data_IF_466621527617
#
_entry.id   IF_466621527617
#
_cell.length_a   1.000
_cell.length_b   1.000
_cell.length_c   1.000
_cell.angle_alpha   90.00
_cell.angle_beta   90.00
_cell.angle_gamma   90.00
#
_symmetry.space_group_name_H-M   'P 1'
#
loop_
_entity.id
_entity.type
_entity.pdbx_description
1 polymer ?
#
# COMPACT_ATOMS: atom_id res chain seq x y z
N UNK A 1 16.94 -1.37 7.07
CA UNK A 1 15.36 -1.75 7.92
C UNK A 1 15.39 -1.20 9.10
N UNK A 2 16.31 -1.30 10.09
CA UNK A 2 15.93 -0.08 11.16
C UNK A 2 15.57 1.67 10.92
N UNK A 3 16.77 1.80 10.30
CA UNK A 3 16.81 3.06 9.85
C UNK A 3 15.39 3.63 8.85
N UNK A 4 15.00 2.34 8.34
CA UNK A 4 13.69 2.49 7.35
C UNK A 4 12.22 2.80 8.63
N UNK A 5 12.52 1.82 9.19
CA UNK A 5 11.64 1.70 10.67
C UNK A 5 11.19 3.18 11.33
N UNK A 6 12.12 3.58 11.47
CA UNK A 6 12.51 4.88 12.67
C UNK A 6 13.01 4.44 13.76
N UNK A 7 13.82 3.11 13.82
CA UNK A 7 13.90 2.32 15.07
C UNK A 7 15.41 2.46 15.31
N UNK A 8 16.23 2.18 16.80
CA UNK A 8 17.20 1.52 16.68
C UNK A 8 17.62 0.58 16.94
N UNK A 9 18.61 -0.08 16.83
CA UNK A 9 18.85 -1.22 16.56
C UNK A 9 18.73 -2.18 17.76
N UNK A 10 18.92 -1.45 19.43
CA UNK A 10 19.10 -1.76 20.63
C UNK A 10 17.34 -1.97 20.56
N UNK A 11 16.71 -0.95 20.33
CA UNK A 11 15.22 -1.13 20.77
C UNK A 11 14.61 -2.21 19.65
N UNK A 12 15.07 -2.44 18.73
CA UNK A 12 14.39 -3.93 17.85
C UNK A 12 15.02 -5.25 18.58
N UNK A 13 16.05 -5.10 19.42
CA UNK A 13 16.92 -6.28 19.71
C UNK A 13 15.95 -6.98 21.10
N UNK A 14 16.07 -5.40 22.09
CA UNK A 14 15.58 -5.47 23.28
C UNK A 14 13.91 -5.94 24.02
N UNK A 15 13.22 -6.11 22.14
CA UNK A 15 11.76 -6.14 22.89
C UNK A 15 10.85 -5.05 23.29
N UNK A 16 11.92 -3.72 22.54
CA UNK A 16 11.11 -2.32 22.72
C UNK A 16 9.33 -2.50 22.50
N UNK A 17 8.66 -3.68 22.60
CA UNK A 17 7.31 -3.94 22.39
C UNK A 17 6.96 -4.19 23.15
N UNK A 18 6.31 -3.22 23.87
CA UNK A 18 6.02 -3.09 25.51
C UNK A 18 6.30 -1.72 26.47
N UNK A 19 7.19 -0.93 25.61
CA UNK A 19 6.92 0.72 26.21
C UNK A 19 5.41 0.93 26.04
N UNK A 20 4.47 0.88 27.38
CA UNK A 20 3.09 1.47 26.85
C UNK A 20 3.03 2.49 25.68
N UNK A 21 2.46 1.29 24.64
CA UNK A 21 1.85 2.58 23.77
C UNK A 21 1.45 3.36 24.76
N UNK A 22 1.30 5.31 25.01
CA UNK A 22 0.02 5.80 24.82
C UNK A 22 -1.35 5.17 25.00
N UNK A 23 -2.14 4.91 25.67
CA UNK A 23 -3.32 4.34 25.30
C UNK A 23 -4.07 5.62 24.47
N UNK A 24 -4.13 4.85 23.03
CA UNK A 24 -4.43 5.59 22.31
C UNK A 24 -5.15 6.64 22.68
N UNK A 25 -5.45 7.85 22.67
CA UNK A 25 -6.25 8.62 23.32
C UNK A 25 -6.50 9.51 22.25
N UNK A 26 -7.89 8.86 21.72
CA UNK A 26 -8.48 9.31 20.77
C UNK A 26 -9.03 8.64 19.32
N UNK A 27 -10.60 8.01 20.18
CA UNK A 27 -11.47 7.43 19.46
C UNK A 27 -11.62 8.89 18.68
N UNK A 28 -10.41 9.23 17.29
CA UNK A 28 -11.26 10.92 16.77
C UNK A 28 -12.12 10.35 16.09
N UNK A 29 -12.94 11.10 15.63
CA UNK A 29 -14.27 10.05 14.89
C UNK A 29 -13.56 10.25 13.06
N UNK A 30 -12.77 9.29 12.29
CA UNK A 30 -12.43 9.43 11.29
C UNK A 30 -13.05 9.77 9.76
N UNK A 31 -14.12 9.62 9.97
CA UNK A 31 -15.50 9.92 9.05
C UNK A 31 -16.18 8.36 8.43
N UNK A 32 -16.33 8.43 7.70
CA UNK A 32 -17.11 6.69 6.82
C UNK A 32 -16.14 6.57 5.88
N UNK A 33 -15.51 5.42 5.63
CA UNK A 33 -14.69 4.98 4.61
C UNK A 33 -15.54 4.66 3.38
N UNK A 34 -15.16 4.87 2.28
CA UNK A 34 -15.61 4.84 1.12
C UNK A 34 -15.46 3.52 0.85
N UNK A 35 -16.79 2.80 0.33
CA UNK A 35 -16.39 1.46 -0.73
C UNK A 35 -16.12 1.34 -1.92
N UNK A 36 -15.71 0.84 -2.79
CA UNK A 36 -15.32 0.36 -3.90
C UNK A 36 -15.62 -1.27 -4.69
N UNK A 37 -16.31 -1.20 -5.74
CA UNK A 37 -16.65 -2.65 -6.79
C UNK A 37 -15.34 -3.07 -7.28
N UNK A 38 -15.15 -4.49 -7.70
CA UNK A 38 -13.98 -4.67 -8.98
C UNK A 38 -14.07 -3.98 -9.80
N UNK A 39 -15.58 -4.17 -10.34
CA UNK A 39 -15.41 -2.88 -11.91
C UNK A 39 -15.75 -1.82 -11.95
N UNK A 40 -16.39 -1.15 -10.44
CA UNK A 40 -15.75 0.72 -10.25
C UNK A 40 -14.13 0.54 -10.53
N UNK A 41 -13.52 -0.16 -10.61
CA UNK A 41 -11.77 0.00 -10.13
C UNK A 41 -11.30 -0.51 -11.72
N UNK A 42 -12.02 -1.32 -12.19
CA UNK A 42 -11.66 -1.55 -13.82
C UNK A 42 -11.48 -0.74 -14.33
N UNK A 43 -13.26 0.01 -13.91
CA UNK A 43 -13.51 1.62 -15.14
C UNK A 43 -12.60 2.48 -14.88
N UNK A 44 -12.19 2.75 -13.73
CA UNK A 44 -11.07 3.64 -13.27
C UNK A 44 -9.78 3.50 -13.84
N UNK A 45 -9.04 1.79 -13.28
CA UNK A 45 -7.90 1.82 -14.65
C UNK A 45 -8.31 1.85 -15.83
N UNK A 46 -9.00 1.66 -16.53
CA UNK A 46 -9.50 1.60 -18.16
C UNK A 46 -9.32 3.34 -18.61
N UNK A 47 -9.69 3.83 -17.59
CA UNK A 47 -9.44 5.49 -17.65
C UNK A 47 -8.13 6.25 -17.25
N UNK A 48 -7.59 5.69 -16.69
CA UNK A 48 -6.24 5.71 -16.05
C UNK A 48 -4.89 6.37 -17.24
N UNK A 49 -4.10 7.36 -17.37
CA UNK A 49 -3.22 7.24 -17.93
C UNK A 49 -1.55 6.49 -17.09
N UNK A 50 -2.01 7.08 -16.10
CA UNK A 50 -1.02 6.83 -14.93
C UNK A 50 -1.22 5.62 -13.55
N UNK A 51 -0.70 4.43 -13.80
CA UNK A 51 -1.03 3.64 -12.20
C UNK A 51 0.75 3.76 -11.25
N UNK A 52 0.21 3.60 -10.11
CA UNK A 52 1.22 2.94 -9.36
C UNK A 52 0.54 2.02 -8.19
N UNK A 53 1.23 0.74 -8.07
CA UNK A 53 0.89 -0.38 -7.47
C UNK A 53 1.72 -0.28 -5.98
N UNK A 54 1.42 -0.26 -4.55
CA UNK A 54 2.08 -0.42 -3.59
C UNK A 54 2.02 -2.02 -2.82
N UNK A 55 2.92 -2.61 -3.48
CA UNK A 55 2.69 -3.62 -2.87
C UNK A 55 2.75 -4.01 -1.03
N UNK A 56 1.97 -4.74 -0.64
CA UNK A 56 2.32 -5.42 1.03
C UNK A 56 2.22 -6.45 1.42
N UNK A 57 2.56 -6.97 2.58
CA UNK A 57 2.33 -8.18 3.16
C UNK A 57 1.35 -9.22 2.58
N UNK A 58 0.02 -8.47 2.89
CA UNK A 58 -1.06 -9.32 2.24
C UNK A 58 -1.26 -9.95 0.93
N UNK A 59 -0.47 -9.02 -0.69
CA UNK A 59 -0.18 -9.54 -1.06
C UNK A 59 0.59 -10.46 -1.77
N UNK A 60 1.52 -11.14 -0.55
CA UNK A 60 1.97 -12.02 -0.33
C UNK A 60 1.32 -12.99 0.08
N UNK A 61 0.92 -13.12 1.23
CA UNK A 61 -0.53 -13.86 2.07
C UNK A 61 -1.18 -14.71 0.80
N UNK A 62 -1.92 -14.00 0.24
CA UNK A 62 -2.76 -14.25 -0.86
C UNK A 62 -2.27 -14.52 -1.66
N UNK A 63 -0.45 -15.02 -2.16
CA UNK A 63 -0.23 -15.38 -3.41
C UNK A 63 -0.53 -14.23 -4.54
N UNK A 64 -0.99 -13.25 -4.60
CA UNK A 64 -1.79 -12.72 -5.59
C UNK A 64 -0.51 -11.50 -6.73
N UNK A 65 0.71 -11.98 -6.49
CA UNK A 65 1.67 -11.29 -7.54
C UNK A 65 1.69 -11.51 -8.90
N UNK A 66 1.06 -12.88 -9.58
CA UNK A 66 0.86 -13.72 -10.32
C UNK A 66 -0.18 -12.72 -11.37
N UNK A 67 -1.90 -12.73 -10.39
CA UNK A 67 -2.68 -11.65 -11.30
C UNK A 67 -2.32 -10.31 -11.46
N UNK A 68 -1.37 -9.63 -10.56
CA UNK A 68 -0.95 -8.37 -10.39
C UNK A 68 -0.12 -8.28 -11.33
N UNK A 69 0.78 -9.31 -11.71
CA UNK A 69 1.33 -9.21 -12.92
C UNK A 69 0.80 -8.85 -14.27
N UNK A 70 -0.18 -9.95 -14.27
CA UNK A 70 -1.26 -9.55 -15.31
C UNK A 70 -1.78 -8.54 -15.38
N UNK A 71 -2.70 -7.70 -14.31
CA UNK A 71 -2.78 -6.30 -14.56
C UNK A 71 -1.66 -5.71 -15.39
N UNK A 72 -0.74 -5.39 -14.72
CA UNK A 72 0.21 -4.60 -15.09
C UNK A 72 0.62 -4.88 -16.52
N UNK A 73 0.74 -6.35 -16.82
CA UNK A 73 0.65 -6.45 -18.54
C UNK A 73 -0.38 -6.06 -19.52
N UNK A 74 -1.69 -5.86 -19.12
CA UNK A 74 -2.99 -5.50 -19.89
C UNK A 74 -2.65 -4.02 -19.63
N UNK A 75 -2.77 -3.76 -18.80
CA UNK A 75 -2.55 -1.92 -18.51
C UNK A 75 -1.27 -1.33 -19.72
N UNK A 76 0.04 -1.87 -19.52
CA UNK A 76 0.63 -1.34 -20.34
C UNK A 76 0.53 -1.44 -21.72
N UNK A 77 -0.45 -2.94 -21.86
CA UNK A 77 -0.60 -2.75 -23.26
C UNK A 77 -1.81 -1.75 -24.23
N UNK A 78 -2.39 -1.02 -23.33
CA UNK A 78 -3.56 -0.51 -23.55
C UNK A 78 -2.74 1.59 -23.49
N UNK A 79 -0.88 1.30 -23.12
CA UNK A 79 -0.15 2.16 -23.16
C UNK A 79 -0.19 3.20 -21.91
N UNK A 80 -1.30 2.43 -20.99
CA UNK A 80 -0.58 3.20 -19.12
C UNK A 80 0.62 2.80 -18.80
N UNK A 81 0.60 4.12 -18.21
CA UNK A 81 2.11 4.34 -17.46
C UNK A 81 2.09 3.60 -15.76
N UNK A 82 2.21 2.22 -16.01
CA UNK A 82 2.25 1.58 -14.62
C UNK A 82 3.41 1.16 -14.08
N UNK A 83 3.74 1.79 -12.65
CA UNK A 83 4.90 1.27 -11.79
C UNK A 83 4.60 0.91 -10.80
N UNK A 84 5.59 0.25 -10.01
CA UNK A 84 5.40 -0.32 -8.76
C UNK A 84 6.50 0.54 -7.66
N UNK A 85 5.99 0.69 -6.28
CA UNK A 85 6.78 1.74 -5.63
C UNK A 85 6.76 1.08 -4.24
N UNK A 86 8.10 0.30 -4.08
CA UNK A 86 8.37 -0.53 -3.00
C UNK A 86 8.87 0.52 -1.71
N UNK A 87 8.29 0.39 -0.25
CA UNK A 87 8.43 0.35 0.66
C UNK A 87 9.68 -0.90 1.11
N UNK A 88 10.88 -0.15 1.62
CA UNK A 88 11.94 -0.69 1.95
C UNK A 88 11.68 -1.62 3.21
N UNK A 89 10.60 -1.63 3.82
CA UNK A 89 10.42 -2.76 4.82
C UNK A 89 8.69 -3.35 4.83
N UNK A 90 8.42 -3.63 3.20
CA UNK A 90 7.22 -4.08 3.24
C UNK A 90 7.63 -5.74 2.84
N UNK A 91 6.81 -5.95 3.52
CA UNK A 91 7.00 -7.89 3.86
C UNK A 91 6.94 -8.08 5.19
N UNK A 92 7.96 -9.60 4.85
CA UNK A 92 8.74 -9.49 6.07
C UNK A 92 9.77 -10.09 6.38
N UNK A 93 10.76 -10.04 5.02
CA UNK A 93 12.03 -9.99 4.91
C UNK A 93 12.35 -9.04 3.99
N UNK A 94 13.68 -8.22 4.27
CA UNK A 94 14.38 -7.42 3.10
C UNK A 94 13.96 -7.68 1.36
N UNK A 95 13.92 -7.09 1.11
CA UNK A 95 13.54 -6.92 -0.30
C UNK A 95 12.13 -8.28 -0.63
N UNK A 96 11.16 -8.68 0.59
CA UNK A 96 10.02 -9.11 -0.44
C UNK A 96 9.61 -9.11 -1.05
N UNK A 97 9.02 -8.05 -1.48
CA UNK A 97 8.29 -7.45 -2.59
C UNK A 97 9.25 -8.07 -3.51
N UNK A 98 10.36 -7.20 -4.26
CA UNK A 98 10.99 -7.42 -5.58
C UNK A 98 11.22 -8.91 -5.66
N UNK A 99 11.62 -10.20 -4.50
CA UNK A 99 11.89 -11.23 -4.86
C UNK A 99 10.28 -11.93 -5.79
N UNK A 100 9.39 -11.31 -4.91
CA UNK A 100 7.99 -12.00 -5.50
C UNK A 100 7.46 -11.52 -6.62
N UNK A 101 7.53 -10.25 -6.99
CA UNK A 101 7.55 -9.82 -8.46
C UNK A 101 8.39 -9.87 -9.49
N UNK A 102 9.39 -10.55 -8.92
CA UNK A 102 10.67 -11.18 -9.75
C UNK A 102 10.18 -12.25 -10.13
N UNK A 103 9.72 -13.00 -9.22
CA UNK A 103 8.92 -14.65 -9.37
C UNK A 103 7.62 -14.45 -10.65
N UNK A 104 7.32 -13.24 -9.96
CA UNK A 104 5.97 -12.97 -11.08
C UNK A 104 6.79 -12.65 -12.75
N UNK A 105 7.61 -12.70 -12.83
CA UNK A 105 8.18 -11.57 -14.06
C UNK A 105 7.77 -10.32 -14.70
N UNK A 106 7.83 -9.36 -13.41
CA UNK A 106 7.44 -8.05 -13.35
C UNK A 106 8.88 -7.64 -13.87
N UNK A 107 8.88 -6.78 -14.93
CA UNK A 107 10.03 -5.99 -15.11
C UNK A 107 10.47 -5.07 -14.19
N UNK A 108 11.85 -5.24 -13.92
CA UNK A 108 12.38 -4.48 -12.64
C UNK A 108 12.70 -2.95 -13.31
N UNK A 109 13.00 -2.47 -14.79
CA UNK A 109 12.51 -1.51 -14.69
C UNK A 109 11.60 -0.11 -14.50
N UNK A 110 10.21 -0.81 -14.19
CA UNK A 110 9.12 -0.39 -13.32
C UNK A 110 8.93 -0.68 -12.09
N UNK A 111 9.70 -1.35 -11.16
CA UNK A 111 10.24 -1.44 -9.63
C UNK A 111 10.86 -0.44 -9.32
N UNK A 112 10.13 0.49 -8.33
CA UNK A 112 11.25 1.60 -8.33
C UNK A 112 10.81 1.88 -6.78
N UNK A 113 12.26 2.05 -5.87
CA UNK A 113 12.19 2.53 -4.59
C UNK A 113 11.45 3.56 -3.88
N UNK A 114 10.89 3.54 -2.68
CA UNK A 114 10.25 4.59 -2.32
C UNK A 114 10.69 5.88 -2.59
N UNK A 115 11.73 6.36 -2.26
CA UNK A 115 12.16 7.68 -2.79
C UNK A 115 12.61 8.05 -4.14
N UNK A 116 12.46 7.19 -5.04
CA UNK A 116 12.11 7.20 -6.61
C UNK A 116 10.98 7.56 -7.03
N UNK A 117 9.60 6.99 -6.13
CA UNK A 117 8.62 7.44 -6.82
C UNK A 117 7.86 7.92 -5.85
N UNK A 118 8.29 8.26 -4.81
CA UNK A 118 7.08 9.15 -3.83
C UNK A 118 6.99 10.79 -4.43
N UNK A 119 8.07 11.19 -5.12
CA UNK A 119 7.79 12.57 -6.02
C UNK A 119 6.42 12.82 -6.81
N UNK A 120 6.70 11.46 -8.09
CA UNK A 120 6.12 10.97 -9.09
C UNK A 120 4.30 10.94 -8.48
N UNK A 121 3.71 10.60 -7.06
CA UNK A 121 2.67 10.15 -6.79
C UNK A 121 1.68 11.05 -7.21
N UNK A 122 1.93 12.58 -6.78
CA UNK A 122 1.09 13.78 -7.20
C UNK A 122 0.50 14.06 -8.91
N UNK A 123 1.37 13.42 -9.10
CA UNK A 123 0.80 13.39 -10.78
C UNK A 123 0.43 11.50 -11.31
N UNK A 124 -0.02 11.18 -10.62
CA UNK A 124 -0.04 9.41 -10.82
C UNK A 124 -1.64 9.15 -10.48
N UNK A 125 -2.57 9.05 -11.78
CA UNK A 125 -4.10 9.17 -11.83
C UNK A 125 -4.76 8.07 -10.29
N UNK A 126 -4.16 6.54 -10.56
CA UNK A 126 -4.60 5.65 -9.63
C UNK A 126 -3.60 5.08 -8.53
N UNK A 127 -3.46 4.56 -7.47
CA UNK A 127 -2.55 3.89 -6.67
C UNK A 127 -3.25 2.87 -6.32
N UNK A 128 -3.03 1.92 -6.25
CA UNK A 128 -3.32 0.06 -5.77
C UNK A 128 -2.71 -0.14 -4.73
N UNK A 129 -3.23 0.02 -3.38
CA UNK A 129 -2.43 -0.65 -2.37
C UNK A 129 -2.96 -1.70 -1.83
N UNK A 130 -2.24 -2.77 -2.39
CA UNK A 130 -2.41 -4.30 -2.10
C UNK A 130 -2.08 -4.62 -1.12
N UNK A 131 -2.89 -5.04 -0.04
CA UNK A 131 -2.31 -5.70 1.51
C UNK A 131 -1.18 -4.88 1.95
N UNK A 132 -0.95 -3.62 2.15
CA UNK A 132 -0.18 -2.80 2.66
C UNK A 132 -0.95 -2.11 3.77
N UNK A 133 -0.43 -1.59 4.84
CA UNK A 133 -1.35 -1.04 5.48
C UNK A 133 0.43 0.03 6.48
N UNK A 134 1.12 -0.46 7.49
CA UNK A 134 1.92 0.57 7.90
C UNK A 134 2.79 1.49 7.22
N UNK A 135 3.21 0.70 6.20
CA UNK A 135 4.18 1.63 5.04
C UNK A 135 3.61 2.55 3.99
N UNK A 136 2.32 2.77 4.61
CA UNK A 136 1.17 3.61 3.08
C UNK A 136 0.53 4.83 4.65
N UNK A 137 0.73 4.82 5.90
CA UNK A 137 -0.01 5.13 6.97
C UNK A 137 0.34 6.79 7.27
N UNK A 138 -0.48 8.22 6.71
CA UNK A 138 -0.30 9.25 6.69
C UNK A 138 0.06 9.33 8.74
N UNK A 139 -0.27 9.22 9.42
CA UNK A 139 -0.01 9.16 11.07
C UNK A 139 1.42 8.81 11.28
N UNK A 140 2.73 8.29 10.46
CA UNK A 140 3.84 8.85 10.81
C UNK A 140 4.55 9.37 9.90
N UNK A 141 3.52 10.82 9.09
CA UNK A 141 4.10 12.47 9.57
C UNK A 141 3.27 12.97 10.28
N UNK A 142 1.68 13.13 10.25
CA UNK A 142 1.07 13.94 11.02
C UNK A 142 1.14 13.70 12.16
N UNK A 143 1.08 12.82 12.86
CA UNK A 143 0.96 12.42 14.66
C UNK A 143 2.27 12.37 15.28
N UNK A 144 2.41 12.81 15.97
CA UNK A 144 3.77 12.82 16.80
C UNK A 144 3.97 11.84 17.59
N UNK A 145 2.65 11.01 18.49
CA UNK A 145 2.26 10.48 19.08
C UNK A 145 2.01 9.43 18.43
N UNK A 146 1.89 8.66 17.38
CA UNK A 146 1.98 7.44 16.53
C UNK A 146 3.27 6.70 16.90
N UNK A 147 2.83 5.81 17.23
CA UNK A 147 3.95 4.30 17.46
C UNK A 147 4.95 4.39 16.18
N UNK A 148 4.71 5.03 14.90
CA UNK A 148 5.02 4.99 13.73
C UNK A 148 5.67 6.28 13.25
N UNK A 149 5.24 7.32 14.46
CA UNK A 149 6.23 8.79 14.27
C UNK A 149 7.56 8.82 13.53
N UNK A 150 7.69 9.65 12.20
CA UNK A 150 9.04 9.75 11.43
C UNK A 150 9.13 8.64 10.88
N UNK A 151 8.16 7.61 10.58
CA UNK A 151 8.57 6.47 9.51
C UNK A 151 8.71 6.86 8.41
N UNK A 152 9.57 6.68 7.07
CA UNK A 152 8.96 7.17 6.02
C UNK A 152 8.29 6.31 5.42
N UNK A 153 7.40 6.49 4.47
CA UNK A 153 6.08 5.96 3.97
C UNK A 153 5.89 6.15 2.34
N UNK A 154 5.19 5.85 1.92
CA UNK A 154 4.90 5.68 0.43
C UNK A 154 3.56 6.82 0.46
N UNK A 155 3.70 8.25 -0.13
CA UNK A 155 2.92 9.23 0.00
C UNK A 155 1.47 9.37 -0.66
N UNK A 156 1.07 7.99 -0.80
CA UNK A 156 0.34 6.97 -1.77
C UNK A 156 -1.27 8.45 -1.70
N UNK A 157 -1.67 8.81 -1.05
CA UNK A 157 -2.87 10.07 -0.28
C UNK A 157 -2.57 11.51 -1.02
N UNK A 158 -1.25 11.45 -1.95
CA UNK A 158 -0.43 12.88 -2.98
C UNK A 158 -1.55 12.23 -4.42
N UNK A 159 -2.15 11.07 -4.78
CA UNK A 159 -1.97 10.66 -5.82
C UNK A 159 -4.01 11.04 -6.10
N UNK A 160 -4.25 10.90 -7.41
CA UNK A 160 -5.74 11.57 -8.33
C UNK A 160 -7.02 10.71 -7.14
N UNK A 161 -6.58 9.15 -7.37
CA UNK A 161 -7.19 8.19 -6.29
C UNK A 161 -6.64 6.85 -5.78
N UNK A 162 -6.79 6.55 -4.75
CA UNK A 162 -6.07 5.66 -3.81
C UNK A 162 -7.01 4.16 -3.49
N UNK A 163 -6.78 2.86 -3.96
CA UNK A 163 -7.59 2.38 -3.98
C UNK A 163 -7.17 1.12 -3.32
N UNK A 164 -7.43 0.25 -1.76
CA UNK A 164 -7.01 -0.35 -0.70
C UNK A 164 -7.58 -1.28 -0.90
N UNK A 165 -6.36 -2.63 -1.09
CA UNK A 165 -7.31 -3.52 -0.91
C UNK A 165 -6.84 -3.93 0.29
N UNK A 166 -8.39 -4.89 1.10
CA UNK A 166 -7.81 -5.40 2.58
C UNK A 166 -9.41 -6.14 2.73
N UNK A 167 -9.43 -6.92 3.47
CA UNK A 167 -10.11 -7.84 4.16
C UNK A 167 -10.95 -7.20 5.01
N UNK A 168 -10.83 -6.17 6.07
CA UNK A 168 -12.08 -5.99 6.74
C UNK A 168 -11.29 -4.52 7.28
N UNK A 169 -11.48 -3.59 8.43
CA UNK A 169 -11.01 -2.53 8.92
C UNK A 169 -9.88 -2.71 9.59
N UNK A 170 -8.84 -3.69 10.15
CA UNK A 170 -8.32 -4.49 11.06
C UNK A 170 -7.05 -3.35 11.08
N UNK A 171 -6.33 -3.07 12.09
CA UNK A 171 -4.98 -2.46 11.76
C UNK A 171 -3.85 -3.45 11.38
N UNK A 172 -3.09 -2.81 11.16
CA UNK A 172 -1.53 -3.13 10.65
C UNK A 172 -0.65 -4.38 11.52
N UNK A 173 0.83 -3.90 11.75
CA UNK A 173 1.41 -4.81 12.85
C UNK A 173 1.68 -3.95 13.77
N UNK A 174 1.70 -2.84 13.81
CA UNK A 174 2.08 -1.41 14.81
C UNK A 174 1.07 -1.63 15.29
N UNK A 175 -0.44 -1.88 14.82
CA UNK A 175 -1.55 -1.85 16.02
C UNK A 175 -2.02 -0.45 16.40
N UNK A 176 -1.82 0.46 14.94
CA UNK A 176 -2.42 1.87 14.79
C UNK A 176 -3.77 2.04 13.58
N UNK A 177 -4.68 2.50 13.86
CA UNK A 177 -5.26 2.44 12.90
C UNK A 177 -4.88 3.58 11.67
N UNK A 178 -5.47 3.66 10.39
CA UNK A 178 -4.60 4.25 9.04
C UNK A 178 -5.70 5.54 8.73
N UNK A 179 -5.28 6.75 9.01
CA UNK A 179 -6.24 8.01 8.28
C UNK A 179 -6.37 7.95 7.46
N UNK A 180 -5.59 7.25 6.11
CA UNK A 180 -5.82 7.00 4.84
C UNK A 180 -6.59 6.74 4.13
N UNK A 181 -7.35 5.33 5.17
CA UNK A 181 -8.87 4.93 4.78
C UNK A 181 -9.88 5.56 4.56
N UNK A 182 -9.75 6.91 5.40
CA UNK A 182 -10.98 7.89 5.37
C UNK A 182 -10.67 9.28 4.59
N UNK A 183 -9.81 9.15 3.55
CA UNK A 183 -9.62 10.28 3.04
C UNK A 183 -10.55 10.20 1.76
N UNK A 184 -10.64 11.88 1.25
CA UNK A 184 -11.69 11.79 0.24
C UNK A 184 -11.07 11.30 -1.49
N UNK A 185 -10.27 10.83 -1.25
CA UNK A 185 -9.49 10.31 -2.96
C UNK A 185 -9.57 8.42 -2.72
N UNK A 186 -9.73 8.33 -1.20
CA UNK A 186 -9.17 6.74 -1.07
C UNK A 186 -10.79 6.09 -0.51
N UNK A 187 -10.70 4.50 -1.70
CA UNK A 187 -11.67 3.66 -1.60
C UNK A 187 -10.95 2.51 -1.25
N UNK A 188 -11.93 1.84 -0.29
CA UNK A 188 -11.63 0.20 0.30
C UNK A 188 -12.33 -0.89 -0.87
N UNK A 189 -11.10 -1.64 -1.38
CA UNK A 189 -12.00 -2.69 -2.16
C UNK A 189 -11.76 -3.78 -1.35
N UNK A 190 -12.82 -4.21 -0.51
CA UNK A 190 -12.80 -5.39 0.54
C UNK A 190 -12.96 -6.94 0.16
N UNK A 191 -11.71 -7.45 0.46
CA UNK A 191 -11.88 -9.18 0.06
C UNK A 191 -10.81 -9.85 0.20
N UNK A 192 -10.26 -11.04 -0.52
CA UNK A 192 -8.83 -11.58 -0.45
C UNK A 192 -8.18 -10.98 -1.29
N UNK A 193 -7.09 -10.48 -1.57
CA UNK A 193 -6.40 -9.53 -2.08
C UNK A 193 -6.33 -10.10 -4.07
N UNK A 194 -5.66 -11.88 -3.69
CA UNK A 194 -6.02 -12.43 -5.01
C UNK A 194 -7.49 -12.35 -5.59
N UNK A 195 -8.23 -12.67 -5.15
CA UNK A 195 -9.44 -12.05 -5.38
C UNK A 195 -9.64 -11.66 -6.13
N UNK A 196 -9.69 -10.42 -5.40
CA UNK A 196 -10.36 -8.97 -5.64
C UNK A 196 -9.39 -8.63 -6.90
N UNK A 197 -7.87 -8.76 -7.15
CA UNK A 197 -7.53 -8.61 -8.74
C UNK A 197 -8.18 -9.64 -9.96
N UNK A 198 -8.43 -10.75 -9.26
CA UNK A 198 -8.98 -11.69 -10.36
C UNK A 198 -10.09 -11.12 -11.17
N UNK A 199 -10.88 -10.38 -9.83
CA UNK A 199 -12.10 -9.59 -10.57
C UNK A 199 -12.05 -8.69 -11.46
N UNK A 200 -11.02 -7.67 -11.31
CA UNK A 200 -10.72 -7.04 -11.40
C UNK A 200 -10.22 -6.92 -13.20
N UNK A 201 -9.48 -8.06 -13.07
CA UNK A 201 -9.10 -8.96 -14.28
C UNK A 201 -9.91 -9.31 -15.56
N UNK A 202 -11.29 -9.39 -14.79
CA UNK A 202 -12.26 -9.78 -15.59
C UNK A 202 -12.80 -9.14 -16.28
N UNK A 203 -12.97 -7.89 -15.75
CA UNK A 203 -13.78 -6.56 -15.99
C UNK A 203 -12.72 -5.57 -16.65
N UNK A 204 -11.60 -6.10 -17.11
CA UNK A 204 -10.59 -5.07 -17.75
C UNK A 204 -10.69 -5.80 -19.54
#
# INVERSE_FOLDING_TARGET
MCKAMNRSFISVIAGGFGMEAPSSSGDVDQGEHREVTAEEVAEMLAGASSVVITPGYGMAVAQAQYPVAEITRILREKGVKVRFGIHPVAGRLPGHMNVLLAEAKVPYDIVLEMDEINDDLSDTDVVLVIGANDTVNPAAEDDPTSPIAGMPVLRVWDAGNVIVFKRSMAVGYAGVQNPLFFKDNTSMLFGDAKERVEDILRAL
#
